data_IF_639242835617
#
_entry.id   IF_639242835617
#
_cell.length_a   1.000
_cell.length_b   1.000
_cell.length_c   1.000
_cell.angle_alpha   90.00
_cell.angle_beta   90.00
_cell.angle_gamma   90.00
#
_symmetry.space_group_name_H-M   'P 1'
#
loop_
_entity.id
_entity.type
_entity.pdbx_description
1 polymer ?
#
# COMPACT_ATOMS: atom_id res chain seq x y z
N UNK A 1 4.35 11.62 -23.25
CA UNK A 1 5.80 11.44 -22.58
C UNK A 1 5.84 11.31 -21.34
N UNK A 2 6.55 10.20 -21.19
CA UNK A 2 6.64 10.08 -19.74
C UNK A 2 7.87 10.82 -18.76
N UNK A 3 7.72 10.71 -17.53
CA UNK A 3 8.93 11.50 -16.58
C UNK A 3 10.59 11.13 -17.08
N UNK A 4 11.73 11.61 -16.75
CA UNK A 4 12.53 11.37 -16.52
C UNK A 4 13.33 10.52 -15.26
N UNK A 5 12.32 10.37 -14.52
CA UNK A 5 12.92 9.85 -13.21
C UNK A 5 12.26 8.67 -13.46
N UNK A 6 13.28 7.73 -13.28
CA UNK A 6 13.73 6.11 -13.58
C UNK A 6 12.65 5.80 -12.77
N UNK A 7 13.18 6.14 -11.16
CA UNK A 7 12.07 6.03 -9.75
C UNK A 7 10.54 5.76 -10.02
N UNK A 8 9.65 6.56 -10.76
CA UNK A 8 8.53 7.05 -10.95
C UNK A 8 7.92 5.64 -11.72
N UNK A 9 8.72 5.60 -12.89
CA UNK A 9 8.30 5.02 -13.84
C UNK A 9 8.57 3.59 -13.68
N UNK A 10 9.34 2.72 -13.16
CA UNK A 10 9.88 1.71 -12.31
C UNK A 10 8.59 0.87 -11.42
N UNK A 11 8.23 2.09 -10.62
CA UNK A 11 7.20 2.36 -9.74
C UNK A 11 5.80 2.07 -10.42
N UNK A 12 5.20 2.68 -11.65
CA UNK A 12 4.12 2.29 -12.25
C UNK A 12 4.15 1.27 -13.10
N UNK A 13 5.05 0.39 -13.37
CA UNK A 13 5.27 -0.50 -14.01
C UNK A 13 5.24 -1.97 -12.88
N UNK A 14 5.74 -1.58 -11.39
CA UNK A 14 5.39 -2.98 -10.94
C UNK A 14 4.49 -3.04 -10.19
N UNK A 15 3.81 -1.49 -10.29
CA UNK A 15 2.15 -1.21 -9.28
C UNK A 15 1.63 -2.47 -10.52
N UNK A 16 1.59 -1.83 -11.56
CA UNK A 16 1.06 -2.62 -13.10
C UNK A 16 0.96 -4.47 -13.11
N UNK A 17 1.81 -4.93 -13.04
CA UNK A 17 2.35 -6.33 -12.86
C UNK A 17 1.90 -6.71 -11.20
N UNK A 18 1.59 -6.11 -10.36
CA UNK A 18 0.79 -6.01 -9.22
C UNK A 18 -0.26 -5.89 -8.91
N UNK A 19 -1.32 -5.80 -9.86
CA UNK A 19 -2.37 -5.54 -10.23
C UNK A 19 -3.22 -4.08 -9.18
N UNK A 20 -2.18 -3.00 -9.29
CA UNK A 20 -2.96 -2.26 -8.11
C UNK A 20 -3.15 -1.18 -8.95
N UNK A 21 -5.07 -1.22 -9.45
CA UNK A 21 -5.45 -0.20 -10.17
C UNK A 21 -5.85 0.79 -10.22
N UNK A 22 -6.13 0.87 -8.91
CA UNK A 22 -6.89 2.29 -8.26
C UNK A 22 -5.75 3.12 -7.71
N UNK A 23 -6.25 4.31 -7.84
CA UNK A 23 -4.75 5.30 -7.65
C UNK A 23 -5.07 6.73 -6.49
N UNK A 24 -5.59 7.22 -6.16
CA UNK A 24 -5.94 8.31 -5.56
C UNK A 24 -4.63 9.32 -5.04
N UNK A 25 -4.34 10.50 -5.89
CA UNK A 25 -3.81 11.53 -5.93
C UNK A 25 -4.04 12.54 -5.25
N UNK A 26 -3.14 13.34 -4.46
CA UNK A 26 -3.19 14.69 -3.83
C UNK A 26 -2.17 15.33 -4.80
N UNK A 27 -2.65 16.69 -5.47
CA UNK A 27 -1.40 16.78 -6.23
C UNK A 27 -0.36 18.00 -5.83
N UNK A 28 1.07 17.92 -6.34
CA UNK A 28 2.05 18.50 -5.34
C UNK A 28 3.42 18.69 -6.71
N UNK A 29 4.10 19.87 -5.86
CA UNK A 29 5.40 19.58 -6.94
C UNK A 29 6.44 18.47 -6.79
N UNK A 30 6.60 17.80 -5.61
CA UNK A 30 7.60 16.64 -5.65
C UNK A 30 6.86 15.68 -6.12
N UNK A 31 5.62 15.09 -6.42
CA UNK A 31 4.96 14.24 -6.22
C UNK A 31 5.04 14.29 -8.41
N UNK A 32 5.58 15.09 -9.20
CA UNK A 32 4.90 15.50 -10.34
C UNK A 32 5.13 14.52 -11.48
N UNK A 33 6.77 13.78 -10.77
CA UNK A 33 6.70 12.80 -12.01
C UNK A 33 5.61 11.38 -11.31
N UNK A 34 5.06 11.35 -10.71
CA UNK A 34 4.88 10.20 -10.37
C UNK A 34 3.29 10.65 -10.82
N UNK A 35 2.38 11.67 -10.92
CA UNK A 35 1.33 12.30 -11.24
C UNK A 35 1.49 11.68 -12.69
N UNK A 36 2.25 12.50 -13.43
CA UNK A 36 2.57 12.25 -14.65
C UNK A 36 2.91 10.50 -15.22
N UNK A 37 3.54 9.58 -14.95
CA UNK A 37 3.74 8.58 -14.91
C UNK A 37 2.43 7.69 -14.65
N UNK A 38 1.53 7.46 -13.88
CA UNK A 38 0.54 6.70 -12.94
C UNK A 38 -0.99 7.46 -14.04
N UNK A 39 -1.14 8.78 -14.51
CA UNK A 39 -2.14 9.47 -15.10
C UNK A 39 -1.88 9.27 -16.80
N UNK A 40 -0.70 9.26 -17.26
CA UNK A 40 -0.64 8.61 -18.67
C UNK A 40 -0.57 7.20 -18.81
N UNK A 41 -0.61 6.80 -18.49
CA UNK A 41 -1.09 5.13 -18.51
C UNK A 41 -2.43 4.45 -18.30
N UNK A 42 -3.24 3.75 -19.33
CA UNK A 42 -4.84 3.46 -19.11
C UNK A 42 -5.21 2.41 -18.11
N UNK A 43 -4.10 1.67 -18.23
CA UNK A 43 -4.38 0.47 -16.87
C UNK A 43 -4.54 1.36 -15.32
N UNK A 44 -4.37 2.88 -14.93
CA UNK A 44 -4.35 2.95 -13.91
C UNK A 44 -6.22 3.49 -13.79
N UNK A 45 -6.81 3.74 -12.59
CA UNK A 45 -8.23 4.40 -12.35
C UNK A 45 -7.46 5.36 -10.89
N UNK A 46 -7.04 6.76 -11.96
CA UNK A 46 -6.62 7.81 -10.86
C UNK A 46 -7.53 9.04 -10.55
N UNK A 47 -7.67 8.88 -9.06
CA UNK A 47 -8.66 9.72 -8.33
C UNK A 47 -8.11 11.04 -8.36
N UNK A 48 -8.36 12.29 -8.83
CA UNK A 48 -7.37 13.81 -7.57
C UNK A 48 -8.75 14.04 -6.57
N UNK A 49 -7.65 14.20 -5.53
CA UNK A 49 -8.44 14.81 -4.57
C UNK A 49 -7.19 15.28 -3.89
N UNK A 50 -7.59 16.88 -3.41
CA UNK A 50 -6.37 18.06 -3.08
C UNK A 50 -6.69 17.94 -1.72
N UNK A 51 -7.28 18.03 -0.97
CA UNK A 51 -7.21 17.28 0.75
C UNK A 51 -6.85 16.08 0.82
N UNK A 52 -5.25 15.60 1.78
CA UNK A 52 -4.95 14.73 1.65
C UNK A 52 -5.94 13.79 2.54
N UNK A 53 -6.38 14.18 3.28
CA UNK A 53 -6.67 13.65 4.71
C UNK A 53 -8.41 12.73 4.09
N UNK A 54 -9.16 13.47 3.23
CA UNK A 54 -10.34 13.38 2.38
C UNK A 54 -9.44 12.35 1.59
N UNK A 55 -8.31 12.14 0.93
CA UNK A 55 -7.83 11.31 -0.26
C UNK A 55 -7.69 10.15 0.77
N UNK A 56 -7.03 10.01 1.77
CA UNK A 56 -6.84 8.90 2.48
C UNK A 56 -8.13 8.04 3.08
N UNK A 57 -9.35 9.06 3.34
CA UNK A 57 -10.40 7.98 3.73
C UNK A 57 -11.25 7.73 2.48
N UNK A 58 -11.11 8.45 1.03
CA UNK A 58 -11.42 7.78 -0.18
C UNK A 58 -10.91 6.68 -0.52
N UNK A 59 -9.80 6.34 -0.66
CA UNK A 59 -8.64 5.72 -0.80
C UNK A 59 -9.08 4.48 -0.20
N UNK A 60 -9.34 4.50 1.17
CA UNK A 60 -10.13 3.44 2.49
C UNK A 60 -11.55 2.97 1.52
N UNK A 61 -12.18 3.58 1.18
CA UNK A 61 -13.63 3.36 0.83
C UNK A 61 -13.78 2.56 -0.21
N UNK A 62 -12.72 2.90 -1.63
CA UNK A 62 -12.34 1.77 -2.44
C UNK A 62 -11.93 0.57 -1.86
N UNK A 63 -10.21 0.41 -1.34
CA UNK A 63 -10.05 -0.85 -1.02
C UNK A 63 -11.27 -1.39 -0.17
N UNK A 64 -12.03 -1.15 0.96
CA UNK A 64 -12.89 -2.22 0.83
C UNK A 64 -14.13 -2.48 0.25
N UNK A 65 -14.14 -1.83 -1.00
CA UNK A 65 -15.06 -2.67 -2.15
C UNK A 65 -14.86 -3.10 -2.86
N UNK A 66 -13.37 -2.86 -3.55
CA UNK A 66 -12.81 -3.81 -4.50
C UNK A 66 -11.94 -4.86 -3.61
N UNK A 67 -11.42 -5.03 -2.34
CA UNK A 67 -11.23 -5.92 -1.67
C UNK A 67 -9.71 -6.04 -2.42
N UNK A 68 -9.01 -5.00 -2.95
CA UNK A 68 -7.60 -5.26 -2.59
C UNK A 68 -6.50 -4.10 -2.43
N UNK A 69 -5.61 -3.90 -2.96
CA UNK A 69 -4.55 -3.00 -2.79
C UNK A 69 -4.89 -1.36 -3.04
N UNK A 70 -5.42 -0.47 -2.88
CA UNK A 70 -5.61 1.31 -3.29
C UNK A 70 -4.26 2.07 -2.37
N UNK A 71 -3.50 2.60 -4.11
CA UNK A 71 -2.36 3.10 -3.83
C UNK A 71 -3.29 4.49 -3.33
N UNK A 72 -2.71 5.45 -2.57
CA UNK A 72 -2.47 6.89 -2.11
C UNK A 72 -1.20 7.60 -2.47
N UNK A 73 -1.42 8.74 -3.30
CA UNK A 73 -0.05 9.07 -3.46
C UNK A 73 -0.21 10.83 -3.21
N UNK A 74 0.69 11.67 -2.05
CA UNK A 74 0.99 12.07 -1.56
C UNK A 74 2.50 13.17 -2.31
N UNK A 75 2.83 14.76 -1.73
CA UNK A 75 3.45 15.21 -2.37
C UNK A 75 4.28 15.02 -0.92
N UNK A 76 5.85 15.92 -0.49
CA UNK A 76 6.22 15.88 0.62
C UNK A 76 5.93 16.84 1.45
N UNK A 77 6.11 17.05 2.99
CA UNK A 77 5.66 17.92 3.98
C UNK A 77 4.38 17.08 4.48
N UNK A 78 3.48 18.27 4.99
CA UNK A 78 2.60 18.40 5.79
C UNK A 78 1.56 17.27 5.35
N UNK A 79 1.57 17.11 3.76
CA UNK A 79 0.69 16.53 3.07
C UNK A 79 0.64 15.06 3.27
N UNK A 80 1.51 14.42 4.11
CA UNK A 80 2.05 12.67 4.14
C UNK A 80 1.28 12.92 5.67
N UNK A 81 1.40 13.47 6.53
CA UNK A 81 0.95 13.73 7.55
C UNK A 81 -0.76 13.79 7.84
N UNK A 82 -1.40 14.65 6.73
CA UNK A 82 -2.80 14.77 6.69
C UNK A 82 -3.56 13.44 6.41
N UNK A 83 -2.38 12.11 6.08
CA UNK A 83 -3.06 10.77 5.30
C UNK A 83 -3.18 10.04 7.05
N UNK A 84 -2.66 10.51 8.23
CA UNK A 84 -2.21 9.57 9.27
C UNK A 84 -3.98 8.93 9.82
N UNK A 85 -4.65 9.84 10.17
CA UNK A 85 -6.24 9.10 10.40
C UNK A 85 -6.38 8.17 9.22
N UNK A 86 -6.21 8.20 8.12
CA UNK A 86 -6.69 7.39 7.24
C UNK A 86 -5.80 5.41 6.90
N UNK A 87 -4.40 6.02 7.84
CA UNK A 87 -3.31 4.90 7.59
C UNK A 87 -3.85 4.30 9.09
N UNK A 88 -4.03 5.23 10.11
CA UNK A 88 -4.31 3.98 11.66
C UNK A 88 -5.54 3.51 11.51
N UNK A 89 -6.53 4.15 10.55
CA UNK A 89 -7.81 3.64 10.05
C UNK A 89 -7.64 2.04 9.31
N UNK A 90 -6.99 2.27 8.44
CA UNK A 90 -6.93 0.80 7.62
C UNK A 90 -5.94 0.03 8.62
N UNK A 91 -4.81 0.38 9.08
CA UNK A 91 -4.19 -0.62 10.61
C UNK A 91 -5.28 -1.66 11.64
N UNK A 92 -6.15 -0.68 11.78
CA UNK A 92 -7.05 -1.12 12.58
C UNK A 92 -8.20 -1.97 12.05
N UNK A 93 -8.51 -1.45 11.17
CA UNK A 93 -9.35 -2.16 10.15
C UNK A 93 -9.26 -3.31 9.16
N UNK A 94 -8.00 -3.99 9.10
CA UNK A 94 -6.97 -4.59 8.15
C UNK A 94 -6.96 -4.04 6.53
N UNK A 95 -7.09 -2.82 6.14
CA UNK A 95 -7.37 -2.59 4.86
C UNK A 95 -5.98 -2.35 3.85
N UNK A 96 -5.97 -3.28 2.48
CA UNK A 96 -4.60 -3.00 1.95
C UNK A 96 -4.51 -1.62 1.65
N UNK A 97 -4.08 -0.52 2.22
CA UNK A 97 -4.00 0.95 1.60
C UNK A 97 -1.92 0.43 1.34
N UNK A 98 -1.37 1.29 0.04
CA UNK A 98 -0.66 1.68 -0.13
C UNK A 98 -0.27 3.21 -0.23
N UNK A 99 -0.04 3.88 1.09
CA UNK A 99 0.71 5.00 0.63
C UNK A 99 1.99 5.42 0.15
N UNK A 100 2.02 6.23 -0.76
CA UNK A 100 3.18 6.59 -1.59
C UNK A 100 3.50 8.19 -1.07
N UNK A 101 4.47 8.37 -0.98
CA UNK A 101 4.49 10.09 -0.46
C UNK A 101 6.24 10.39 -1.43
N UNK A 102 6.20 11.20 -1.98
CA UNK A 102 7.55 12.10 -2.54
C UNK A 102 8.01 12.66 -1.99
N UNK A 103 9.38 12.92 -2.21
CA UNK A 103 10.46 13.37 -1.11
C UNK A 103 11.50 14.36 -1.41
N UNK A 104 11.93 15.14 -0.56
CA UNK A 104 13.67 15.78 -1.03
C UNK A 104 14.61 14.56 -1.18
N UNK A 105 15.70 15.06 -2.35
CA UNK A 105 16.90 14.45 -1.86
C UNK A 105 16.98 14.40 -0.47
N UNK A 106 17.92 13.17 -0.17
CA UNK A 106 18.13 13.25 1.47
C UNK A 106 19.43 13.82 1.90
N UNK A 107 19.90 14.47 0.80
CA UNK A 107 21.21 15.80 1.23
C UNK A 107 20.41 16.88 1.57
N UNK A 108 19.22 17.17 1.48
CA UNK A 108 18.34 18.32 1.72
C UNK A 108 17.14 18.58 3.00
N UNK A 109 17.45 16.86 3.88
CA UNK A 109 16.74 16.79 4.88
C UNK A 109 17.01 17.21 6.32
N UNK A 110 16.70 18.15 7.00
CA UNK A 110 17.05 18.35 8.10
C UNK A 110 18.02 19.79 7.91
N UNK A 111 17.61 20.43 6.93
CA UNK A 111 18.54 21.57 6.52
C UNK A 111 17.47 22.53 7.02
N UNK A 112 16.56 22.74 6.92
CA UNK A 112 15.67 24.17 7.29
C UNK A 112 14.75 24.22 5.87
N UNK A 113 15.13 23.54 5.13
CA UNK A 113 14.08 23.51 3.63
C UNK A 113 13.12 23.51 4.08
N UNK A 114 12.18 24.17 3.02
CA UNK A 114 10.59 24.25 2.70
C UNK A 114 9.96 22.91 2.62
N UNK A 115 8.64 22.88 3.10
CA UNK A 115 8.10 21.32 2.74
C UNK A 115 9.24 19.80 2.85
N UNK A 116 10.24 20.17 4.26
CA UNK A 116 11.08 19.06 4.47
C UNK A 116 10.86 18.60 5.52
N UNK A 117 10.70 17.39 5.89
CA UNK A 117 10.91 16.61 7.12
C UNK A 117 11.57 15.18 6.95
N UNK A 118 11.78 14.83 8.39
CA UNK A 118 12.45 13.01 8.12
C UNK A 118 10.81 12.68 7.92
N UNK A 119 10.71 12.43 6.75
CA UNK A 119 9.44 11.58 6.52
C UNK A 119 9.59 10.19 6.67
N UNK A 120 10.88 9.08 7.19
CA UNK A 120 11.44 7.76 7.11
C UNK A 120 10.47 7.58 8.54
N UNK A 121 9.47 6.52 8.87
CA UNK A 121 9.00 6.12 9.58
C UNK A 121 7.97 6.82 10.32
N UNK A 122 7.37 7.61 9.64
CA UNK A 122 6.62 8.92 10.35
C UNK A 122 5.26 7.99 10.68
N UNK A 123 4.84 6.74 9.94
CA UNK A 123 3.69 6.12 10.19
C UNK A 123 4.40 4.73 11.17
N UNK A 124 5.31 4.32 11.76
CA UNK A 124 6.23 3.24 12.14
C UNK A 124 5.27 2.33 13.27
N UNK A 125 3.95 2.73 14.07
CA UNK A 125 3.25 2.53 14.55
C UNK A 125 1.62 1.92 14.07
N UNK A 126 1.43 2.51 12.78
CA UNK A 126 0.47 2.06 12.39
C UNK A 126 0.24 1.49 10.88
N UNK A 127 2.03 1.20 10.46
CA UNK A 127 1.97 -0.03 9.13
C UNK A 127 2.62 -0.83 9.39
N UNK A 128 2.00 -1.82 8.59
CA UNK A 128 2.90 -3.50 8.15
C UNK A 128 4.19 -3.39 7.78
N UNK A 129 4.57 -2.13 7.66
CA UNK A 129 6.28 -2.28 7.04
C UNK A 129 6.23 -0.82 6.34
N UNK A 130 7.65 -0.32 6.16
CA UNK A 130 7.87 0.90 5.50
C UNK A 130 9.36 0.93 4.96
N UNK A 131 8.90 1.39 3.35
CA UNK A 131 9.83 1.33 2.06
C UNK A 131 10.44 2.57 2.14
N UNK A 132 12.40 2.99 2.03
CA UNK A 132 12.37 3.49 1.34
C UNK A 132 13.19 3.52 0.11
N UNK A 133 13.01 4.26 -1.08
CA UNK A 133 13.32 3.80 -2.29
C UNK A 133 14.66 4.35 -2.32
N UNK A 134 15.50 3.94 -3.23
CA UNK A 134 16.40 4.59 -4.45
C UNK A 134 15.82 5.77 -4.98
N UNK A 135 17.10 6.46 -4.32
CA UNK A 135 16.82 7.92 -4.53
C UNK A 135 16.78 8.21 -6.53
N UNK A 136 17.97 7.53 -7.02
CA UNK A 136 17.97 7.27 -8.53
C UNK A 136 18.41 6.08 -9.17
N UNK A 137 17.88 5.58 -9.57
CA UNK A 137 18.20 3.96 -9.98
C UNK A 137 18.91 3.77 -10.89
N UNK A 138 20.22 4.33 -11.17
CA UNK A 138 21.21 4.34 -12.38
C UNK A 138 21.86 3.51 -12.61
N UNK A 139 21.95 2.37 -11.86
CA UNK A 139 22.92 0.57 -12.47
C UNK A 139 21.63 -0.02 -12.69
N UNK A 140 21.78 -1.40 -13.22
CA UNK A 140 21.00 -2.42 -13.22
C UNK A 140 20.76 -3.32 -12.13
N UNK A 141 21.75 -3.04 -10.67
CA UNK A 141 21.41 -3.30 -9.52
C UNK A 141 20.39 -2.64 -8.65
N UNK A 142 20.78 -1.17 -8.74
CA UNK A 142 19.53 -0.31 -8.16
C UNK A 142 18.28 -0.11 -8.59
N UNK A 143 17.79 -0.49 -10.26
CA UNK A 143 16.71 -0.92 -10.67
C UNK A 143 16.07 -1.95 -10.35
N UNK A 144 17.36 -3.59 -9.69
CA UNK A 144 16.58 -4.60 -9.69
C UNK A 144 15.86 -4.35 -7.92
N UNK A 145 16.83 -3.78 -7.14
CA UNK A 145 16.73 -3.74 -5.88
C UNK A 145 15.54 -2.55 -5.39
N UNK A 146 15.33 -2.02 -6.08
CA UNK A 146 14.29 -1.06 -6.07
C UNK A 146 12.89 -1.21 -6.69
N UNK A 147 12.87 -2.54 -6.88
CA UNK A 147 11.60 -3.10 -7.73
C UNK A 147 11.22 -4.04 -6.89
N UNK A 148 12.42 -5.06 -6.34
CA UNK A 148 12.26 -5.95 -5.23
C UNK A 148 11.57 -4.45 -4.17
N UNK A 149 12.17 -3.95 -3.86
CA UNK A 149 11.67 -3.22 -2.71
C UNK A 149 9.98 -2.68 -2.94
N UNK A 150 9.71 -2.33 -4.16
CA UNK A 150 8.33 -2.40 -4.58
C UNK A 150 7.36 -3.08 -4.44
N UNK A 151 7.85 -4.26 -4.80
CA UNK A 151 7.35 -5.58 -4.91
C UNK A 151 6.62 -5.92 -3.26
N UNK A 152 7.75 -5.89 -2.69
CA UNK A 152 7.57 -6.61 -1.37
C UNK A 152 6.53 -5.55 -0.53
N UNK A 153 6.88 -4.36 -0.95
CA UNK A 153 5.52 -3.19 -0.73
C UNK A 153 4.48 -3.66 -0.83
N UNK A 154 3.83 -3.98 -2.36
CA UNK A 154 2.39 -4.13 -2.38
C UNK A 154 2.32 -5.72 -1.77
N UNK A 155 3.55 -6.96 -1.86
CA UNK A 155 2.73 -8.10 -1.00
C UNK A 155 2.53 -7.77 0.35
N UNK A 156 3.14 -7.05 1.25
CA UNK A 156 3.34 -6.24 3.01
C UNK A 156 1.83 -5.68 2.75
N UNK A 157 0.97 -5.31 1.86
CA UNK A 157 -0.08 -5.14 2.07
C UNK A 157 -0.99 -5.71 2.20
N UNK A 158 -1.26 -6.95 1.80
CA UNK A 158 -1.94 -8.22 1.20
C UNK A 158 -1.97 -9.10 2.51
N UNK A 159 -0.49 -9.67 2.84
CA UNK A 159 -0.24 -10.85 3.68
C UNK A 159 0.76 -10.57 4.79
N UNK A 160 0.98 -11.35 5.67
CA UNK A 160 -0.11 -12.47 6.17
C UNK A 160 -1.58 -11.95 6.31
N UNK A 161 -2.11 -11.17 6.52
CA UNK A 161 -3.07 -10.09 6.67
C UNK A 161 -2.89 -8.48 5.67
N UNK A 162 -4.17 -8.17 5.39
CA UNK A 162 -4.19 -6.88 5.08
C UNK A 162 -3.76 -5.86 5.90
N UNK A 163 -3.21 -5.13 5.38
CA UNK A 163 -2.79 -3.62 6.05
C UNK A 163 -2.11 -2.33 5.39
N UNK A 164 -1.60 -1.49 6.02
CA UNK A 164 -1.24 -0.15 5.22
C UNK A 164 0.22 -0.28 4.94
N UNK A 165 0.90 -0.09 4.22
CA UNK A 165 2.10 0.34 3.77
C UNK A 165 2.54 1.24 3.46
N UNK A 166 4.17 2.16 3.94
CA UNK A 166 3.91 3.26 3.30
C UNK A 166 5.66 3.21 2.75
N UNK A 167 5.46 3.81 1.70
CA UNK A 167 6.82 3.54 0.54
C UNK A 167 6.77 5.27 -0.27
N UNK A 168 8.23 5.91 0.63
CA UNK A 168 8.85 6.86 0.37
C UNK A 168 9.73 6.44 -0.87
N UNK A 169 9.44 7.60 -1.52
CA UNK A 169 10.39 7.88 -3.05
C UNK A 169 11.00 9.22 -3.17
N UNK A 170 12.01 9.56 -3.75
CA UNK A 170 12.80 10.74 -3.36
C UNK A 170 13.35 11.14 -4.75
N UNK A 171 12.66 12.41 -5.06
CA UNK A 171 12.93 13.11 -6.63
C UNK A 171 13.96 14.30 -6.20
N UNK A 172 15.40 14.20 -6.90
CA UNK A 172 16.23 15.16 -7.13
C UNK A 172 15.31 16.23 -8.42
N UNK A 173 15.71 17.44 -8.04
CA UNK A 173 15.12 18.62 -9.99
C UNK A 173 15.97 18.24 -10.57
N UNK A 174 15.74 18.80 -11.60
CA UNK A 174 14.61 19.17 -12.05
C UNK A 174 13.27 17.99 -12.60
N UNK A 175 12.25 17.89 -11.44
CA UNK A 175 11.11 17.76 -11.86
C UNK A 175 10.04 17.40 -12.87
N UNK A 176 10.41 18.13 -13.84
CA UNK A 176 9.00 18.48 -15.30
C UNK A 176 10.18 17.74 -16.37
N UNK A 177 11.10 17.12 -16.37
CA UNK A 177 11.49 17.00 -17.02
C UNK A 177 10.79 15.46 -18.33
N UNK A 178 10.90 15.46 -19.57
CA UNK A 178 10.00 14.09 -20.19
C UNK A 178 11.02 13.42 -20.42
N UNK A 179 10.79 12.22 -20.53
CA UNK A 179 11.83 11.07 -21.30
C UNK A 179 11.15 10.17 -22.32
N UNK A 180 11.52 10.04 -23.36
CA UNK A 180 11.10 8.58 -24.10
C UNK A 180 11.52 7.34 -23.80
N UNK A 181 11.98 7.11 -22.39
CA UNK A 181 12.53 5.67 -21.87
C UNK A 181 11.43 5.12 -21.59
N UNK A 182 11.55 3.83 -22.25
CA UNK A 182 10.83 2.42 -21.93
C UNK A 182 11.08 1.76 -20.87
N UNK A 183 10.83 1.64 -20.06
CA UNK A 183 11.29 0.47 -19.02
C UNK A 183 11.12 -0.93 -19.30
N UNK A 184 12.62 -1.60 -18.95
CA UNK A 184 12.24 -3.58 -19.54
C UNK A 184 11.46 -3.49 -18.24
N UNK A 185 10.85 -4.68 -18.73
CA UNK A 185 9.44 -5.43 -17.70
C UNK A 185 10.62 -5.75 -16.36
N UNK A 186 9.93 -5.15 -15.21
CA UNK A 186 10.63 -5.55 -14.14
C UNK A 186 10.89 -6.62 -13.31
N UNK A 187 11.39 -7.70 -12.74
CA UNK A 187 10.89 -8.72 -12.09
C UNK A 187 10.53 -8.63 -10.82
N UNK A 188 9.30 -9.21 -10.68
CA UNK A 188 8.08 -9.12 -9.36
C UNK A 188 8.61 -10.60 -8.42
N UNK A 189 8.79 -10.15 -7.21
CA UNK A 189 8.76 -10.85 -6.21
C UNK A 189 7.29 -11.39 -6.06
N UNK A 190 6.77 -12.34 -6.65
CA UNK A 190 5.28 -13.02 -5.94
C UNK A 190 5.34 -13.45 -4.95
N UNK A 191 4.42 -13.76 -4.00
CA UNK A 191 4.48 -14.06 -2.90
C UNK A 191 3.51 -15.86 -3.22
N UNK A 192 4.44 -16.47 -2.39
CA UNK A 192 3.47 -17.92 -2.11
C UNK A 192 1.95 -18.14 -1.70
N UNK A 193 1.09 -18.23 -1.52
CA UNK A 193 -0.12 -18.23 -1.17
C UNK A 193 -0.04 -19.28 -0.16
N UNK A 194 -0.22 -19.31 1.18
CA UNK A 194 -0.12 -20.40 1.95
C UNK A 194 -1.90 -20.25 2.58
N UNK A 195 -2.58 -21.62 2.76
CA UNK A 195 -3.58 -21.83 3.31
C UNK A 195 -3.43 -22.13 4.77
N UNK A 196 -3.80 -21.20 5.74
CA UNK A 196 -3.79 -21.81 7.00
C UNK A 196 -4.45 -22.83 7.15
N UNK A 197 -3.66 -24.05 7.94
CA UNK A 197 -4.66 -25.43 8.68
C UNK A 197 -4.57 -25.56 9.40
N UNK A 198 -5.78 -26.03 10.30
CA UNK A 198 -5.79 -26.08 11.59
C UNK A 198 -4.87 -28.28 11.87
N UNK A 199 -4.39 -28.54 12.83
CA UNK A 199 -3.48 -29.51 12.88
C UNK A 199 -4.77 -30.37 14.00
N UNK A 200 -4.75 -31.73 13.38
CA UNK A 200 -5.61 -32.66 13.86
C UNK A 200 -5.42 -32.57 15.05
N UNK A 201 -4.46 -32.74 15.81
CA UNK A 201 -4.54 -32.11 17.83
C UNK A 201 -5.11 -30.98 18.14
N UNK A 202 -5.06 -30.41 17.29
CA UNK A 202 -5.82 -28.65 17.63
C UNK A 202 -7.45 -28.78 17.56
N UNK A 203 -7.63 -29.70 16.59
CA UNK A 203 -9.25 -29.90 16.09
C UNK A 203 -10.01 -30.64 17.13
N UNK A 204 -9.17 -31.81 17.33
CA UNK A 204 -9.47 -32.71 18.50
C UNK A 204 -9.63 -31.73 20.26
N UNK A 205 -9.03 -31.25 20.37
CA UNK A 205 -8.90 -30.25 21.69
C UNK A 205 -9.86 -29.33 21.71
N UNK A 206 -10.19 -28.71 20.55
CA UNK A 206 -11.30 -27.52 20.19
C UNK A 206 -12.57 -28.65 20.58
N UNK A 207 -13.07 -29.60 19.54
CA UNK A 207 -14.41 -30.08 19.99
C UNK A 207 -14.45 -30.79 20.96
N UNK A 208 -13.23 -31.67 22.25
CA UNK A 208 -13.67 -32.38 23.14
C UNK A 208 -14.19 -30.71 24.29
N UNK A 209 -13.29 -29.82 24.28
CA UNK A 209 -13.78 -28.27 24.83
C UNK A 209 -15.27 -27.84 24.19
N UNK A 210 -15.74 -28.18 23.42
CA UNK A 210 -17.17 -27.70 22.70
C UNK A 210 -18.06 -28.60 23.66
N UNK A 211 -17.95 -29.67 23.39
CA UNK A 211 -18.65 -30.94 23.92
C UNK A 211 -19.49 -30.70 25.35
N UNK A 212 -17.73 -30.04 26.23
CA UNK A 212 -17.54 -30.18 27.51
C UNK A 212 -18.68 -28.86 27.96
N UNK A 213 -19.61 -28.16 27.22
CA UNK A 213 -20.22 -27.25 27.74
C UNK A 213 -21.75 -27.06 27.39
N UNK A 214 -22.70 -27.17 27.89
CA UNK A 214 -23.95 -27.02 27.59
C UNK A 214 -24.34 -26.26 27.03
N UNK A 215 -23.93 -24.73 27.27
CA UNK A 215 -24.70 -23.41 26.93
C UNK A 215 -23.57 -22.53 26.61
N UNK A 216 -23.15 -22.41 24.84
CA UNK A 216 -22.64 -22.08 24.31
C UNK A 216 -22.68 -20.73 23.23
N UNK A 217 -21.93 -19.38 23.94
CA UNK A 217 -22.81 -18.49 23.07
C UNK A 217 -21.41 -17.84 21.65
N UNK A 218 -21.79 -17.94 20.59
CA UNK A 218 -20.89 -17.16 19.64
C UNK A 218 -20.88 -16.02 19.66
N UNK A 219 -19.89 -15.14 19.33
CA UNK A 219 -19.89 -13.33 18.94
C UNK A 219 -18.79 -13.56 18.13
N UNK A 220 -20.23 -12.73 17.34
CA UNK A 220 -18.99 -12.36 15.94
C UNK A 220 -18.77 -10.89 15.67
N UNK A 221 -17.63 -10.77 15.20
CA UNK A 221 -17.41 -9.50 15.15
C UNK A 221 -17.31 -8.34 13.30
N UNK A 222 -17.57 -7.49 13.91
CA UNK A 222 -17.30 -7.03 12.27
C UNK A 222 -16.44 -7.68 11.38
N UNK A 223 -17.19 -8.44 10.12
CA UNK A 223 -16.35 -9.23 9.03
C UNK A 223 -16.66 -8.90 8.14
N UNK A 224 -16.39 -8.82 6.77
CA UNK A 224 -16.61 -8.85 5.42
C UNK A 224 -17.72 -9.85 5.14
N UNK A 225 -18.66 -10.00 4.42
CA UNK A 225 -19.94 -10.78 4.63
C UNK A 225 -19.11 -11.97 3.67
N UNK A 226 -19.55 -13.14 4.46
CA UNK A 226 -19.11 -14.43 4.01
C UNK A 226 -20.03 -15.29 4.23
N UNK A 227 -20.65 -15.94 3.01
CA UNK A 227 -21.72 -16.74 3.03
C UNK A 227 -21.69 -18.52 3.47
N UNK A 228 -20.24 -18.63 3.24
CA UNK A 228 -19.69 -19.97 4.10
C UNK A 228 -20.19 -19.59 5.28
N UNK A 229 -19.41 -18.97 5.89
CA UNK A 229 -18.99 -18.59 7.58
C UNK A 229 -20.86 -18.02 7.97
N UNK A 230 -21.41 -17.57 7.60
CA UNK A 230 -22.86 -17.14 7.81
C UNK A 230 -23.78 -18.84 7.72
N UNK A 231 -23.35 -19.56 6.75
CA UNK A 231 -24.48 -20.97 7.04
C UNK A 231 -23.71 -21.55 7.62
N UNK A 232 -22.50 -22.02 8.05
CA UNK A 232 -21.72 -22.95 9.16
C UNK A 232 -22.28 -22.41 10.89
N UNK A 233 -22.50 -21.00 10.76
CA UNK A 233 -22.95 -20.59 12.39
C UNK A 233 -24.47 -20.86 12.33
N UNK A 234 -24.91 -21.06 11.27
CA UNK A 234 -26.45 -21.27 11.34
C UNK A 234 -26.56 -22.56 11.75
N UNK A 235 -26.03 -23.39 11.09
CA UNK A 235 -25.95 -24.93 11.06
C UNK A 235 -24.85 -25.44 12.63
N UNK A 236 -24.82 -24.61 13.16
CA UNK A 236 -24.17 -24.91 14.82
C UNK A 236 -25.01 -24.33 15.89
N UNK A 237 -26.05 -23.55 15.58
CA UNK A 237 -27.13 -22.85 16.19
C UNK A 237 -28.77 -23.96 16.34
N UNK A 238 -28.76 -24.71 15.42
CA UNK A 238 -29.47 -25.72 15.27
C UNK A 238 -29.32 -26.63 15.95
#
# INVERSE_FOLDING_TARGET
MNTDKRGAIYLAEVLIKKGVKHVVISPGSRNAPLIATLTNNDFFSCYSIVDERSAGFFALGISQMVRDTVAVVCTSGSALLNLAPAVAEAFYQRLPLLVISADRPREWVNQGESQTFNQSGVFKNYVRASFDLVQEPNSPDDIWYQNREISEAVNRTRTPYWGPVHLNIRFKEPLYQHSDLRPDSPLIVHEVHTKPVMSEKLQNQFKLMWESYEKIMIICGAFPPNNAIVHTLKSLAE
#
